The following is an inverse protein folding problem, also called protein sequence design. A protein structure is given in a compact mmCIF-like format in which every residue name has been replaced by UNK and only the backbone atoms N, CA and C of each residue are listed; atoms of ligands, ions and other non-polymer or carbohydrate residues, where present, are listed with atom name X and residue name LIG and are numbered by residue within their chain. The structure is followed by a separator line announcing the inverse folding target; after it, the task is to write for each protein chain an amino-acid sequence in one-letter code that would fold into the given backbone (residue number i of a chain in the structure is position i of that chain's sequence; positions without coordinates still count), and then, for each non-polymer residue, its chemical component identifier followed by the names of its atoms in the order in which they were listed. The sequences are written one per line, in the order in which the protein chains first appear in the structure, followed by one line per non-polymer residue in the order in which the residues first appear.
data_IF_328253090582
#
_entry.id   IF_328253090582
#
_cell.length_a   1.000
_cell.length_b   1.000
_cell.length_c   1.000
_cell.angle_alpha   90.00
_cell.angle_beta   90.00
_cell.angle_gamma   90.00
#
_symmetry.space_group_name_H-M   'P 1'
#
loop_
_entity.id
_entity.type
_entity.pdbx_description
1 polymer ?
#
# COMPACT_ATOMS: atom_id res chain seq x y z
N UNK A 1 -15.57 -17.84 13.43
CA UNK A 1 -15.56 -17.45 12.04
C UNK A 1 -13.83 -16.71 11.97
N UNK A 2 -13.49 -18.01 10.67
CA UNK A 2 -11.59 -17.18 10.59
C UNK A 2 -12.12 -16.17 9.68
N UNK A 3 -11.16 -15.11 10.01
CA UNK A 3 -11.07 -13.74 10.10
C UNK A 3 -10.31 -13.79 8.65
N UNK A 4 -11.28 -13.91 7.18
CA UNK A 4 -10.15 -13.98 6.35
C UNK A 4 -8.58 -12.80 6.06
N UNK A 5 -7.72 -12.84 5.68
CA UNK A 5 -6.38 -12.34 6.21
C UNK A 5 -6.33 -11.26 4.98
N UNK A 6 -7.21 -11.72 3.57
CA UNK A 6 -7.36 -10.68 2.12
C UNK A 6 -8.82 -11.50 1.55
N UNK A 7 -8.87 -10.05 0.75
CA UNK A 7 -10.22 -10.56 -0.05
C UNK A 7 -9.60 -10.93 -1.35
N UNK A 8 -10.44 -11.54 -2.54
CA UNK A 8 -10.18 -11.46 -3.67
C UNK A 8 -11.52 -11.25 -4.69
N UNK A 9 -11.10 -9.92 -5.31
CA UNK A 9 -12.40 -9.86 -6.55
C UNK A 9 -11.31 -10.46 -7.92
N UNK A 10 -12.22 -11.00 -8.84
CA UNK A 10 -11.89 -11.02 -9.95
C UNK A 10 -12.84 -10.59 -11.13
N UNK A 11 -11.76 -10.06 -11.83
CA UNK A 11 -11.69 -8.83 -13.37
C UNK A 11 -11.68 -9.91 -14.41
N UNK A 12 -12.53 -10.63 -14.99
CA UNK A 12 -12.79 -11.72 -15.97
C UNK A 12 -12.12 -11.13 -17.69
N UNK A 13 -12.75 -9.77 -17.56
CA UNK A 13 -12.70 -8.92 -18.50
C UNK A 13 -11.18 -8.16 -19.01
N UNK A 14 -10.83 -7.95 -17.66
CA UNK A 14 -9.43 -7.06 -17.87
C UNK A 14 -8.27 -8.32 -17.47
N UNK A 15 -8.77 -9.31 -17.32
CA UNK A 15 -7.79 -10.35 -16.91
C UNK A 15 -6.84 -10.18 -15.85
N UNK A 16 -7.53 -9.52 -14.86
CA UNK A 16 -6.92 -8.95 -13.48
C UNK A 16 -7.69 -9.90 -12.49
N UNK A 17 -7.03 -10.27 -11.47
CA UNK A 17 -7.58 -10.40 -9.83
C UNK A 17 -6.57 -9.40 -8.96
N UNK A 18 -7.65 -8.79 -8.05
CA UNK A 18 -7.12 -8.05 -6.94
C UNK A 18 -6.97 -8.75 -6.25
N UNK A 19 -6.17 -8.67 -4.68
CA UNK A 19 -6.10 -9.54 -3.98
C UNK A 19 -5.83 -8.52 -2.69
N UNK A 20 -6.28 -8.14 -1.98
CA UNK A 20 -6.65 -7.21 -0.70
C UNK A 20 -6.23 -7.75 0.44
N UNK A 21 -5.10 -7.16 1.36
CA UNK A 21 -4.74 -7.56 2.16
C UNK A 21 -5.38 -6.70 3.51
N UNK A 22 -5.81 -7.33 4.23
CA UNK A 22 -5.95 -6.42 5.71
C UNK A 22 -4.66 -5.86 6.27
N UNK A 23 -3.52 -6.28 6.09
CA UNK A 23 -2.71 -5.93 6.65
C UNK A 23 -1.16 -6.03 6.39
N UNK A 24 -0.08 -5.90 6.96
CA UNK A 24 1.47 -6.06 6.29
C UNK A 24 1.26 -7.33 5.66
N UNK A 25 1.81 -7.30 3.95
CA UNK A 25 2.32 -8.08 2.94
C UNK A 25 3.43 -9.03 3.73
N UNK A 26 3.55 -10.44 4.53
CA UNK A 26 4.77 -10.81 4.24
C UNK A 26 4.68 -11.93 2.91
N UNK A 27 5.85 -13.27 3.48
CA UNK A 27 6.15 -13.68 2.64
C UNK A 27 5.41 -15.16 2.28
N UNK A 28 4.66 -15.77 3.80
CA UNK A 28 3.99 -16.51 3.73
C UNK A 28 2.70 -16.42 3.09
N UNK A 29 1.99 -15.33 3.10
CA UNK A 29 0.64 -14.94 2.58
C UNK A 29 1.11 -14.22 0.72
N UNK A 30 1.85 -13.80 0.41
CA UNK A 30 1.93 -14.14 -0.88
C UNK A 30 2.00 -15.27 -1.62
N UNK A 31 2.82 -16.36 -0.73
CA UNK A 31 2.91 -17.95 -1.11
C UNK A 31 1.83 -18.84 -1.19
N UNK A 32 0.41 -18.43 -0.18
CA UNK A 32 -0.45 -18.78 -0.04
C UNK A 32 -1.56 -18.31 -1.06
N UNK A 33 -1.55 -17.16 -1.18
CA UNK A 33 -2.44 -16.37 -2.36
C UNK A 33 -1.95 -16.75 -3.54
N UNK A 34 -0.59 -17.00 -3.89
CA UNK A 34 -0.27 -17.14 -5.38
C UNK A 34 -0.77 -18.82 -5.68
N UNK A 35 -0.32 -19.60 -4.80
CA UNK A 35 -0.52 -21.21 -5.01
C UNK A 35 -1.87 -21.40 -5.35
N UNK A 36 -2.85 -20.84 -4.10
CA UNK A 36 -4.40 -20.32 -4.46
C UNK A 36 -4.66 -20.16 -5.89
N UNK A 37 -4.12 -18.91 -6.54
CA UNK A 37 -4.19 -18.60 -8.07
C UNK A 37 -3.38 -19.13 -9.08
N UNK A 38 -2.83 -20.47 -8.66
CA UNK A 38 -2.24 -20.73 -9.88
C UNK A 38 -2.65 -21.18 -11.23
N UNK A 39 -3.79 -21.40 -10.98
CA UNK A 39 -4.61 -21.74 -12.43
C UNK A 39 -4.72 -20.17 -13.40
N UNK A 40 -5.30 -19.40 -12.77
CA UNK A 40 -5.41 -18.16 -13.28
C UNK A 40 -4.04 -17.70 -14.17
N UNK A 41 -3.01 -17.62 -13.19
CA UNK A 41 -1.45 -17.59 -14.01
C UNK A 41 -1.28 -18.52 -14.73
N UNK A 42 -1.71 -19.57 -14.95
CA UNK A 42 -1.66 -20.20 -16.38
C UNK A 42 -2.13 -19.87 -17.25
N UNK A 43 -3.32 -19.25 -16.91
CA UNK A 43 -4.72 -18.34 -18.05
C UNK A 43 -3.83 -17.32 -18.35
N UNK A 44 -2.92 -16.63 -17.97
CA UNK A 44 -1.99 -15.51 -18.39
C UNK A 44 -2.93 -14.13 -17.77
N UNK A 45 -3.58 -14.30 -16.29
CA UNK A 45 -4.10 -13.32 -15.44
C UNK A 45 -3.53 -12.79 -15.05
N UNK A 46 -3.48 -11.58 -14.29
CA UNK A 46 -2.24 -10.34 -13.87
C UNK A 46 -2.77 -10.63 -12.39
N UNK A 47 -1.90 -10.69 -11.25
CA UNK A 47 -2.53 -10.89 -10.11
C UNK A 47 -2.04 -9.35 -9.15
N UNK A 48 -3.08 -8.10 -8.93
CA UNK A 48 -2.40 -7.45 -7.79
C UNK A 48 -2.65 -7.56 -6.62
N UNK A 49 -1.41 -7.51 -5.98
CA UNK A 49 -1.16 -8.03 -4.45
C UNK A 49 -1.33 -6.66 -3.83
N UNK A 50 -2.90 -5.98 -3.43
CA UNK A 50 -2.84 -4.61 -2.47
C UNK A 50 -2.64 -4.80 -1.28
N UNK A 51 -2.03 -3.70 -0.38
CA UNK A 51 -1.58 -4.27 0.94
C UNK A 51 -0.59 -2.92 1.70
N UNK A 52 -0.27 -3.20 2.51
CA UNK A 52 0.69 -2.51 3.28
C UNK A 52 2.03 -3.05 2.81
N UNK A 53 3.27 -2.64 1.58
CA UNK A 53 4.13 -3.74 1.17
C UNK A 53 5.28 -2.63 1.33
N UNK A 54 5.99 -3.63 1.78
CA UNK A 54 7.82 -2.61 2.17
C UNK A 54 8.80 -3.40 0.84
N UNK A 55 8.63 -2.54 -0.31
CA UNK A 55 9.34 -3.06 -1.41
C UNK A 55 11.32 -3.10 -1.52
N UNK A 56 11.12 -2.73 0.43
CA UNK A 56 12.63 -3.21 0.19
C UNK A 56 13.01 -4.04 0.85
N UNK A 57 12.28 -5.56 1.06
CA UNK A 57 12.52 -6.60 1.43
C UNK A 57 12.69 -7.68 0.62
N UNK A 58 14.15 -8.00 0.65
CA UNK A 58 14.96 -8.83 -0.24
C UNK A 58 13.96 -9.93 -0.91
N UNK A 59 13.31 -10.37 -0.19
CA UNK A 59 12.00 -11.49 -1.02
C UNK A 59 11.32 -11.24 -1.92
N UNK A 60 11.19 -9.57 -2.07
CA UNK A 60 10.37 -9.11 -2.67
C UNK A 60 10.86 -8.43 -3.71
N UNK A 61 12.21 -8.45 -3.35
CA UNK A 61 13.18 -8.05 -4.87
C UNK A 61 13.54 -9.02 -5.28
N UNK A 62 14.16 -9.92 -4.82
CA UNK A 62 14.29 -11.24 -5.62
C UNK A 62 13.25 -12.47 -6.23
N UNK A 63 11.98 -11.82 -5.98
CA UNK A 63 10.86 -12.41 -6.18
C UNK A 63 10.60 -11.37 -7.67
N UNK A 64 10.31 -9.84 -7.55
CA UNK A 64 10.29 -8.92 -8.85
C UNK A 64 11.39 -9.26 -9.78
N UNK A 65 12.82 -9.69 -9.65
CA UNK A 65 13.79 -10.31 -10.42
C UNK A 65 14.04 -11.68 -11.07
N UNK A 66 13.24 -12.15 -10.08
CA UNK A 66 12.67 -13.35 -11.00
C UNK A 66 11.66 -13.41 -12.30
N UNK A 67 10.70 -12.51 -11.84
CA UNK A 67 9.24 -12.20 -13.02
C UNK A 67 10.21 -11.45 -13.99
N UNK A 68 11.37 -10.73 -13.91
CA UNK A 68 11.81 -9.66 -14.65
C UNK A 68 12.38 -10.69 -15.58
N UNK A 69 13.50 -11.42 -15.28
CA UNK A 69 14.51 -12.50 -15.95
C UNK A 69 13.67 -12.89 -16.74
N UNK A 70 12.14 -13.68 -16.68
CA UNK A 70 11.32 -14.47 -17.25
C UNK A 70 10.38 -13.60 -18.40
N UNK A 71 10.51 -12.17 -18.37
CA UNK A 71 9.69 -11.18 -18.91
C UNK A 71 8.22 -11.51 -18.18
N UNK A 72 7.70 -11.62 -17.09
CA UNK A 72 6.86 -11.97 -16.21
C UNK A 72 6.60 -10.43 -15.16
N UNK A 73 7.37 -9.76 -15.42
CA UNK A 73 7.20 -8.50 -14.69
C UNK A 73 5.86 -7.71 -14.21
N UNK A 74 5.06 -7.84 -15.04
CA UNK A 74 3.44 -7.57 -15.47
C UNK A 74 2.69 -8.81 -14.65
N UNK A 75 2.93 -9.73 -14.56
CA UNK A 75 2.09 -10.94 -14.20
C UNK A 75 1.45 -10.85 -12.70
N UNK A 76 2.63 -10.44 -11.90
CA UNK A 76 2.36 -10.07 -10.10
C UNK A 76 2.70 -8.89 -9.87
N UNK A 77 1.78 -8.01 -9.35
CA UNK A 77 2.10 -6.39 -9.30
C UNK A 77 1.62 -6.33 -7.62
N UNK A 78 2.43 -5.73 -7.24
CA UNK A 78 2.59 -5.29 -5.74
C UNK A 78 2.14 -3.77 -5.55
N UNK A 79 0.92 -3.70 -5.12
CA UNK A 79 0.42 -2.08 -5.67
C UNK A 79 0.12 -2.06 -3.29
N UNK A 80 0.83 -0.87 -3.33
CA UNK A 80 1.11 -0.36 -1.82
C UNK A 80 -0.28 0.24 -1.16
N UNK A 81 -1.15 0.23 -0.59
CA UNK A 81 -2.16 1.14 0.11
C UNK A 81 -1.72 2.32 0.84
N UNK A 82 -0.33 2.51 1.41
CA UNK A 82 0.43 3.63 1.75
C UNK A 82 0.70 4.83 0.71
N UNK A 83 -0.33 6.04 1.02
CA UNK A 83 -0.19 6.92 -0.32
C UNK A 83 1.08 7.86 -0.34
N UNK A 84 1.30 7.48 0.92
CA UNK A 84 3.03 8.44 1.20
C UNK A 84 3.91 7.58 2.14
N UNK A 85 5.10 7.69 1.50
CA UNK A 85 6.24 6.82 2.28
C UNK A 85 6.59 7.51 3.45
N UNK A 86 7.35 6.79 4.67
CA UNK A 86 7.47 6.94 5.91
C UNK A 86 8.22 8.89 6.04
N UNK A 87 9.21 8.83 5.19
CA UNK A 87 10.25 10.15 4.79
C UNK A 87 9.66 11.07 4.93
N UNK A 88 9.14 10.65 3.32
CA UNK A 88 7.80 11.99 3.18
C UNK A 88 6.78 12.43 4.06
N UNK A 89 6.69 11.42 4.94
CA UNK A 89 5.07 11.30 5.79
C UNK A 89 6.02 12.24 6.77
N UNK A 90 7.19 12.34 7.28
CA UNK A 90 7.75 12.92 8.21
C UNK A 90 7.67 14.14 8.19
N UNK A 91 8.59 14.23 6.69
CA UNK A 91 8.52 16.11 6.03
C UNK A 91 7.45 16.46 5.72
N UNK A 92 5.41 16.22 5.27
CA UNK A 92 4.58 16.55 5.41
C UNK A 92 4.10 17.16 6.20
N UNK A 93 4.74 15.92 7.94
CA UNK A 93 4.56 16.30 9.12
C UNK A 93 5.01 17.77 9.42
N UNK A 94 5.71 17.63 9.61
CA UNK A 94 7.05 19.49 9.70
C UNK A 94 6.21 20.38 9.25
N UNK A 95 6.14 20.25 7.43
CA UNK A 95 5.71 21.53 7.11
C UNK A 95 4.49 22.11 7.67
N UNK A 96 2.73 20.47 8.16
CA UNK A 96 2.04 20.40 8.43
C UNK A 96 2.05 21.73 9.58
N UNK A 97 3.03 21.59 10.91
CA UNK A 97 3.42 21.95 12.22
C UNK A 97 3.67 23.66 11.73
N UNK A 98 4.36 23.95 10.69
CA UNK A 98 4.88 24.86 10.39
C UNK A 98 3.69 25.52 9.95
N UNK A 99 3.25 25.31 8.90
CA UNK A 99 1.68 26.36 8.48
C UNK A 99 0.82 26.20 9.88
N UNK A 100 0.51 25.27 10.62
CA UNK A 100 -0.01 25.60 11.81
C UNK A 100 -0.01 26.49 12.87
N UNK A 101 1.47 26.79 13.09
CA UNK A 101 1.83 28.04 13.94
C UNK A 101 2.07 29.19 13.38
N UNK A 102 1.68 28.91 11.86
CA UNK A 102 1.36 30.82 10.99
C UNK A 102 -0.44 30.67 10.94
N UNK A 103 -0.75 29.88 11.68
CA UNK A 103 -2.21 30.44 11.67
C UNK A 103 -3.28 28.97 10.91
N UNK A 104 -2.55 28.62 9.90
CA UNK A 104 -3.58 27.93 8.97
C UNK A 104 -4.71 27.05 9.57
N UNK A 105 -5.74 26.42 9.43
CA UNK A 105 -6.88 25.85 9.82
C UNK A 105 -6.70 24.12 9.04
N UNK A 106 -7.13 23.28 9.27
CA UNK A 106 -6.40 21.89 8.93
C UNK A 106 -7.22 21.65 7.67
N UNK A 107 -8.27 22.43 6.99
CA UNK A 107 -9.10 22.43 5.93
C UNK A 107 -7.99 23.14 5.25
N UNK A 108 -7.06 23.84 5.31
CA UNK A 108 -6.39 24.63 4.09
C UNK A 108 -4.94 24.27 3.88
N UNK A 109 -4.70 23.15 5.16
CA UNK A 109 -3.51 22.41 5.36
C UNK A 109 -3.48 21.26 4.82
N UNK A 110 -4.71 20.83 4.85
CA UNK A 110 -5.10 19.64 4.02
C UNK A 110 -5.07 19.84 2.18
N UNK A 111 -5.73 21.05 1.91
CA UNK A 111 -5.57 21.24 0.40
C UNK A 111 -3.83 21.60 -0.01
N UNK A 112 -3.17 22.34 0.54
CA UNK A 112 -2.41 22.36 0.63
C UNK A 112 -0.79 21.67 0.08
N UNK A 113 -1.38 20.59 1.48
CA UNK A 113 0.37 19.93 1.70
C UNK A 113 -0.97 18.36 0.57
N UNK A 114 -1.84 18.00 -0.06
CA UNK A 114 -2.64 17.22 -0.83
C UNK A 114 -2.79 15.79 0.34
N UNK A 115 -3.07 16.03 1.40
CA UNK A 115 -2.81 15.27 2.53
C UNK A 115 -4.22 14.95 3.39
N UNK A 116 -5.03 13.99 3.04
CA UNK A 116 -6.00 13.75 3.68
C UNK A 116 -6.56 14.64 5.17
N UNK A 117 -7.36 15.18 4.75
CA UNK A 117 -8.19 15.93 6.10
C UNK A 117 -8.19 15.01 7.42
N UNK A 118 -8.45 13.96 7.70
CA UNK A 118 -8.40 13.16 8.40
C UNK A 118 -7.02 12.58 8.99
N UNK A 119 -5.92 12.55 8.63
CA UNK A 119 -4.30 12.74 8.58
C UNK A 119 -4.51 13.70 9.08
N UNK A 120 -4.66 14.73 8.71
CA UNK A 120 -4.23 16.09 9.43
C UNK A 120 -4.74 15.97 11.06
N UNK A 121 -6.24 16.05 11.08
CA UNK A 121 -6.52 16.05 12.62
C UNK A 121 -5.84 15.21 13.61
N UNK A 122 -5.55 13.98 12.98
CA UNK A 122 -4.91 12.80 13.86
C UNK A 122 -3.50 13.49 14.11
N UNK A 123 -2.73 14.18 13.50
CA UNK A 123 -1.61 14.74 13.67
C UNK A 123 -1.42 15.77 14.55
N UNK A 124 -2.15 16.41 14.65
CA UNK A 124 -2.91 17.61 15.53
C UNK A 124 -2.87 17.39 17.29
N UNK A 125 -3.44 16.04 17.31
CA UNK A 125 -3.63 15.35 18.38
C UNK A 125 -2.70 15.17 18.88
N UNK A 126 -1.97 14.27 18.15
CA UNK A 126 -0.40 13.84 18.40
C UNK A 126 0.52 14.59 18.54
N UNK A 127 0.25 16.09 18.63
CA UNK A 127 1.15 17.74 19.03
C UNK A 127 0.57 17.83 20.42
N UNK A 128 -0.94 17.62 20.60
CA UNK A 128 -1.39 18.64 21.82
C UNK A 128 -0.89 17.63 23.17
N UNK A 129 -0.61 15.93 22.76
CA UNK A 129 -0.16 14.47 23.86
C UNK A 129 1.42 15.11 24.19
N UNK A 130 2.55 16.16 23.26
CA UNK A 130 3.65 15.86 24.00
C UNK A 130 4.03 17.63 24.65
N UNK A 131 4.17 16.87 25.73
CA UNK A 131 4.55 17.97 27.06
C UNK A 131 6.44 18.90 26.29
#
# INVERSE_FOLDING_TARGET
MIDKKYSIEVNSEAKIIEVKFASAINFDMVEETLNQLKNYIAENYSIKLIGYINKDYNYIKAFMLALSLFGNEKRIIFENKAKFRKAERKLLKKQMQELRREGYKAKQISEKLGVPLKTIYRWFNEETIKP
#
